data_IF_983631909395
#
_entry.id   IF_983631909395
#
_cell.length_a   1.000
_cell.length_b   1.000
_cell.length_c   1.000
_cell.angle_alpha   90.00
_cell.angle_beta   90.00
_cell.angle_gamma   90.00
#
_symmetry.space_group_name_H-M   'P 1'
#
loop_
_entity.id
_entity.type
_entity.pdbx_description
1 polymer ?
#
# COMPACT_ATOMS: atom_id res chain seq x y z
N UNK A 1 -2.26 -0.49 -4.65
CA UNK A 1 -1.59 0.40 -4.35
C UNK A 1 -0.39 -0.12 -3.26
N UNK A 2 -1.03 -1.36 -2.57
CA UNK A 2 0.48 -2.26 -2.18
C UNK A 2 0.34 -3.62 -3.13
N UNK A 3 1.66 -4.04 -3.46
CA UNK A 3 1.64 -5.74 -3.73
C UNK A 3 1.11 -6.57 -2.95
N UNK A 4 0.61 -7.86 -3.28
CA UNK A 4 0.26 -8.66 -2.45
C UNK A 4 1.12 -9.51 -1.14
N UNK A 5 2.66 -9.57 -1.30
CA UNK A 5 3.38 -9.53 -0.70
C UNK A 5 3.69 -8.51 1.06
N UNK A 6 3.27 -7.29 0.28
CA UNK A 6 3.30 -6.22 1.40
C UNK A 6 2.29 -6.03 2.02
N UNK A 7 1.24 -6.23 1.46
CA UNK A 7 -0.33 -5.71 1.61
C UNK A 7 -0.34 -7.54 3.05
N UNK A 8 0.33 -8.23 2.25
CA UNK A 8 0.29 -9.70 3.75
C UNK A 8 1.12 -9.17 4.65
N UNK A 9 1.97 -9.05 4.76
CA UNK A 9 3.04 -8.39 5.77
C UNK A 9 2.90 -7.08 6.69
N UNK A 10 1.75 -6.37 6.05
CA UNK A 10 1.73 -5.07 6.88
C UNK A 10 0.12 -6.09 8.05
N UNK A 11 -0.77 -7.14 7.29
CA UNK A 11 -2.11 -7.27 7.79
C UNK A 11 -1.78 -8.39 8.80
N UNK A 12 -0.46 -8.97 8.39
CA UNK A 12 0.34 -10.27 9.47
C UNK A 12 0.90 -9.50 10.79
N UNK A 13 1.12 -8.20 10.82
CA UNK A 13 1.57 -7.51 12.03
C UNK A 13 0.77 -6.92 12.70
N UNK A 14 -0.66 -6.98 12.00
CA UNK A 14 -1.92 -5.96 13.35
C UNK A 14 -2.02 -6.99 14.39
N UNK A 15 -2.04 -6.71 15.50
CA UNK A 15 -2.54 -7.32 16.81
C UNK A 15 -4.23 -7.87 16.88
N UNK A 16 -4.70 -7.05 16.53
CA UNK A 16 -6.38 -6.95 16.44
C UNK A 16 -6.81 -6.73 14.92
N UNK A 17 -7.59 -7.79 14.93
CA UNK A 17 -8.11 -7.53 13.48
C UNK A 17 -10.03 -7.41 13.81
N UNK A 18 -10.35 -6.74 12.91
CA UNK A 18 -11.93 -6.83 13.15
C UNK A 18 -12.55 -7.04 11.63
N UNK A 19 -13.05 -7.96 12.01
CA UNK A 19 -13.17 -8.57 10.52
C UNK A 19 -15.39 -8.35 10.14
N UNK A 20 -15.49 -7.74 9.06
CA UNK A 20 -16.84 -7.67 9.28
C UNK A 20 -17.16 -8.80 7.81
N UNK A 21 -18.56 -8.80 7.29
CA UNK A 21 -18.92 -9.49 6.01
C UNK A 21 -18.77 -9.51 5.31
N UNK A 22 -16.95 -10.61 4.35
CA UNK A 22 -15.95 -10.26 3.73
C UNK A 22 -16.58 -9.75 1.98
N UNK A 23 -17.35 -10.76 2.06
CA UNK A 23 -17.83 -10.92 0.47
C UNK A 23 -16.89 -11.41 -0.30
N UNK A 24 -16.20 -11.78 0.38
CA UNK A 24 -15.35 -12.61 -0.83
C UNK A 24 -15.68 -13.98 -0.15
N UNK A 25 -15.54 -15.01 -0.76
CA UNK A 25 -15.31 -16.75 -0.43
C UNK A 25 -14.58 -17.07 -0.23
N UNK A 26 -12.88 -16.62 -0.42
CA UNK A 26 -11.44 -17.46 -0.48
C UNK A 26 -11.54 -16.97 0.98
N UNK A 27 -11.45 -15.10 1.49
CA UNK A 27 -11.47 -14.23 2.56
C UNK A 27 -12.22 -15.32 3.69
N UNK A 28 -13.33 -15.93 3.07
CA UNK A 28 -14.46 -16.47 4.35
C UNK A 28 -13.86 -17.84 4.71
N UNK A 29 -13.60 -18.17 3.74
CA UNK A 29 -12.94 -19.53 4.28
C UNK A 29 -12.03 -19.40 4.97
N UNK A 30 -10.89 -18.40 4.96
CA UNK A 30 -9.69 -17.86 5.61
C UNK A 30 -10.25 -18.14 6.99
N UNK A 31 -11.14 -17.39 7.25
CA UNK A 31 -11.53 -16.99 8.59
C UNK A 31 -12.17 -18.35 9.22
N UNK A 32 -13.22 -18.64 8.41
CA UNK A 32 -13.30 -19.98 8.58
C UNK A 32 -12.50 -20.88 9.81
N UNK A 33 -11.29 -21.70 8.54
CA UNK A 33 -10.17 -21.96 9.26
C UNK A 33 -9.72 -21.37 10.64
N UNK A 34 -9.38 -20.22 10.37
CA UNK A 34 -8.67 -19.41 11.68
C UNK A 34 -9.73 -20.02 13.22
N UNK A 35 -10.92 -19.25 12.57
CA UNK A 35 -11.77 -19.55 13.93
C UNK A 35 -11.72 -20.92 13.96
N UNK A 36 -11.87 -21.98 13.71
CA UNK A 36 -11.46 -23.78 14.17
C UNK A 36 -12.99 -24.45 13.86
N UNK A 37 -12.18 -25.73 14.81
CA UNK A 37 -13.56 -26.67 14.49
C UNK A 37 -14.21 -26.94 16.03
N UNK A 38 -15.77 -26.90 15.98
CA UNK A 38 -16.36 -27.63 17.47
C UNK A 38 -16.64 -29.05 16.60
N UNK A 39 -16.77 -29.95 17.83
CA UNK A 39 -17.11 -31.44 17.68
C UNK A 39 -18.18 -31.39 17.99
N UNK A 40 -19.52 -32.16 17.25
CA UNK A 40 -20.83 -31.97 17.40
C UNK A 40 -21.05 -33.64 17.40
N UNK A 41 -21.84 -34.02 18.26
CA UNK A 41 -22.12 -34.99 18.49
C UNK A 41 -23.50 -35.30 17.46
N UNK A 42 -23.65 -36.67 16.72
CA UNK A 42 -24.67 -36.42 15.65
C UNK A 42 -25.17 -38.30 16.42
N UNK A 43 -26.66 -37.69 16.52
CA UNK A 43 -27.13 -38.84 17.06
C UNK A 43 -27.97 -39.68 14.96
N UNK A 44 -27.58 -40.81 14.64
CA UNK A 44 -27.58 -41.46 14.21
C UNK A 44 -28.75 -42.88 14.46
N UNK A 45 -30.40 -42.91 14.39
CA UNK A 45 -31.02 -43.18 14.17
C UNK A 45 -31.07 -43.92 13.61
N UNK A 46 -31.09 -45.99 13.09
CA UNK A 46 -31.57 -46.51 12.43
C UNK A 46 -32.57 -47.69 12.85
N UNK A 47 -33.58 -47.74 11.64
CA UNK A 47 -35.10 -48.19 11.80
C UNK A 47 -34.60 -49.87 10.78
N UNK A 48 -34.76 -50.60 11.55
CA UNK A 48 -34.65 -52.25 11.16
C UNK A 48 -35.52 -52.29 10.77
N UNK A 49 -36.26 -52.56 9.31
CA UNK A 49 -38.00 -52.79 9.14
C UNK A 49 -37.47 -54.46 8.25
N UNK A 50 -37.57 -55.53 8.65
CA UNK A 50 -37.37 -56.85 8.02
C UNK A 50 -38.68 -57.35 7.57
N UNK A 51 -38.47 -57.59 6.24
CA UNK A 51 -39.73 -57.36 5.36
C UNK A 51 -40.94 -58.61 5.43
N UNK A 52 -40.82 -59.26 6.14
CA UNK A 52 -41.29 -60.40 6.52
C UNK A 52 -41.73 -61.04 7.96
N UNK A 53 -41.43 -60.14 8.75
CA UNK A 53 -41.74 -60.67 10.19
C UNK A 53 -42.63 -59.07 10.86
N UNK A 54 -44.05 -59.56 11.20
CA UNK A 54 -44.64 -59.33 12.19
C UNK A 54 -44.06 -58.79 13.78
N UNK A 55 -43.64 -58.20 13.55
CA UNK A 55 -43.00 -57.52 15.41
C UNK A 55 -41.63 -57.47 15.35
N UNK A 56 -40.78 -57.20 14.54
CA UNK A 56 -39.25 -57.17 15.07
C UNK A 56 -38.67 -55.40 14.43
N UNK A 57 -39.67 -54.61 15.30
CA UNK A 57 -39.18 -53.07 15.28
C UNK A 57 -37.66 -53.41 16.15
N UNK A 58 -36.43 -53.21 15.67
CA UNK A 58 -35.37 -52.76 16.29
C UNK A 58 -34.85 -51.52 16.33
N UNK A 59 -35.50 -51.05 16.54
CA UNK A 59 -34.81 -49.15 16.62
C UNK A 59 -32.96 -49.68 17.37
N UNK A 60 -32.05 -48.90 16.58
CA UNK A 60 -30.57 -48.60 17.08
C UNK A 60 -30.00 -47.27 17.27
N UNK A 61 -29.90 -46.77 18.11
CA UNK A 61 -29.63 -45.64 18.58
C UNK A 61 -28.23 -45.88 18.56
N UNK A 62 -27.62 -44.80 17.60
CA UNK A 62 -26.03 -44.58 17.74
C UNK A 62 -25.57 -43.28 17.30
N UNK A 63 -24.58 -42.83 18.45
CA UNK A 63 -23.89 -41.57 18.53
C UNK A 63 -22.50 -41.27 18.19
N UNK A 64 -22.31 -40.81 17.30
CA UNK A 64 -20.96 -39.84 16.13
C UNK A 64 -20.58 -38.66 16.55
N UNK A 65 -19.51 -38.48 17.27
CA UNK A 65 -18.87 -37.38 17.02
C UNK A 65 -18.22 -37.10 15.27
N UNK A 66 -18.55 -35.72 15.10
CA UNK A 66 -18.12 -35.04 13.96
C UNK A 66 -17.54 -33.65 14.07
N UNK A 67 -16.04 -33.50 13.31
CA UNK A 67 -15.78 -32.20 13.30
C UNK A 67 -16.98 -31.06 12.61
N UNK A 68 -17.04 -30.15 13.35
CA UNK A 68 -17.63 -29.14 11.94
C UNK A 68 -17.31 -27.74 12.51
N UNK A 69 -16.60 -26.96 11.63
CA UNK A 69 -16.41 -25.62 11.43
C UNK A 69 -17.23 -25.16 12.23
N UNK A 70 -16.78 -24.01 13.22
CA UNK A 70 -17.41 -23.20 14.16
C UNK A 70 -18.56 -22.16 13.90
N UNK A 71 -17.97 -21.34 12.38
CA UNK A 71 -18.67 -20.84 12.18
C UNK A 71 -17.62 -21.29 10.43
N UNK A 72 -19.08 -21.33 9.60
CA UNK A 72 -19.32 -21.87 7.79
C UNK A 72 -18.88 -20.79 7.23
N UNK A 73 -18.03 -20.67 6.40
CA UNK A 73 -17.41 -19.57 4.98
C UNK A 73 -18.72 -19.11 4.79
N UNK A 74 -20.18 -19.34 4.71
CA UNK A 74 -20.92 -19.30 4.35
C UNK A 74 -21.81 -18.24 5.44
N UNK A 75 -22.01 -18.28 6.67
CA UNK A 75 -22.17 -17.70 7.75
C UNK A 75 -21.46 -16.54 8.01
N UNK A 76 -20.02 -16.45 8.00
CA UNK A 76 -18.93 -15.38 8.00
C UNK A 76 -19.41 -14.54 6.93
N UNK A 77 -19.88 -14.80 5.75
CA UNK A 77 -20.07 -13.61 4.51
C UNK A 77 -21.35 -13.34 4.87
N UNK A 78 -22.29 -14.16 5.37
CA UNK A 78 -23.91 -13.49 5.72
C UNK A 78 -24.04 -13.10 6.93
N UNK A 79 -22.71 -12.23 7.74
CA UNK A 79 -22.55 -12.39 9.15
C UNK A 79 -23.72 -10.86 9.22
N UNK A 80 -24.41 -10.76 9.85
CA UNK A 80 -25.06 -9.92 10.26
C UNK A 80 -25.07 -8.53 10.13
N UNK A 81 -25.04 -7.13 10.18
CA UNK A 81 -24.95 -6.05 10.25
C UNK A 81 -24.03 -5.34 11.82
N UNK A 82 -24.87 -5.97 12.51
CA UNK A 82 -24.83 -5.91 14.09
C UNK A 82 -24.01 -6.54 14.44
N UNK A 83 -23.46 -7.27 13.78
CA UNK A 83 -22.60 -8.38 15.14
C UNK A 83 -20.81 -7.95 13.14
N UNK A 84 -20.00 -8.43 14.79
CA UNK A 84 -18.33 -7.98 14.21
C UNK A 84 -18.22 -9.56 14.73
N UNK A 85 -16.71 -9.98 13.93
CA UNK A 85 -15.81 -10.81 14.31
C UNK A 85 -14.62 -10.44 14.93
N UNK A 86 -14.27 -10.72 15.77
CA UNK A 86 -12.47 -9.84 16.16
C UNK A 86 -11.90 -10.72 16.94
N UNK A 87 -10.30 -10.68 15.97
CA UNK A 87 -9.19 -11.80 16.63
C UNK A 87 -8.17 -11.10 17.22
N UNK A 88 -7.91 -11.56 18.44
CA UNK A 88 -6.99 -10.73 19.07
C UNK A 88 -5.67 -12.04 19.76
N UNK A 89 -5.10 -11.11 19.13
CA UNK A 89 -3.29 -12.35 18.85
C UNK A 89 -3.63 -12.54 20.26
N UNK A 90 -2.52 -14.04 20.98
CA UNK A 90 -2.06 -14.05 22.29
C UNK A 90 -0.96 -12.84 22.68
N UNK A 91 -0.82 -12.08 23.63
CA UNK A 91 -0.13 -11.46 24.95
C UNK A 91 0.64 -12.21 25.60
N UNK A 92 1.54 -11.65 25.91
CA UNK A 92 2.06 -12.33 27.73
C UNK A 92 1.16 -12.46 28.61
N UNK A 93 -0.17 -11.51 28.55
CA UNK A 93 -0.79 -12.07 29.84
C UNK A 93 -2.51 -12.48 29.80
N UNK A 94 -2.61 -12.56 27.62
CA UNK A 94 -3.68 -12.98 27.72
C UNK A 94 -3.45 -14.35 26.26
N UNK A 95 -4.15 -15.44 25.98
CA UNK A 95 -4.50 -16.19 25.53
C UNK A 95 -5.15 -15.39 23.89
N UNK A 96 -4.89 -16.35 22.20
CA UNK A 96 -5.14 -15.80 21.36
C UNK A 96 -7.23 -15.73 21.58
N UNK A 97 -8.06 -14.83 21.99
CA UNK A 97 -8.99 -14.42 21.96
C UNK A 97 -9.91 -14.51 20.45
N UNK A 98 -10.85 -14.78 19.76
CA UNK A 98 -11.57 -15.36 19.11
C UNK A 98 -13.27 -15.16 19.30
N UNK A 99 -13.50 -13.43 18.83
CA UNK A 99 -14.78 -13.32 19.77
C UNK A 99 -16.00 -12.34 18.66
N UNK A 100 -17.19 -13.41 19.20
CA UNK A 100 -18.32 -12.61 18.37
C UNK A 100 -18.57 -11.25 18.89
N UNK A 101 -18.60 -9.89 18.37
CA UNK A 101 -19.04 -9.30 19.23
C UNK A 101 -20.42 -8.33 18.50
N UNK A 102 -20.93 -7.44 19.17
CA UNK A 102 -21.77 -6.63 18.46
C UNK A 102 -21.47 -5.26 18.69
N UNK A 103 -21.46 -4.93 16.88
CA UNK A 103 -21.50 -3.65 16.23
C UNK A 103 -21.67 -2.50 17.49
N UNK A 104 -20.74 -1.75 17.66
CA UNK A 104 -21.23 -0.09 18.68
C UNK A 104 -21.69 0.57 17.55
N UNK A 105 -23.05 1.00 17.46
CA UNK A 105 -24.09 1.75 16.68
C UNK A 105 -24.02 2.90 17.62
N UNK A 106 -23.68 4.24 17.40
CA UNK A 106 -23.27 5.68 17.76
C UNK A 106 -24.37 6.17 18.14
N UNK A 107 -25.79 6.13 17.17
CA UNK A 107 -27.27 6.50 17.30
C UNK A 107 -28.42 5.82 18.19
N UNK A 108 -27.49 4.60 18.16
CA UNK A 108 -28.39 3.59 19.01
C UNK A 108 -28.27 3.33 20.70
N UNK A 109 -26.48 3.59 20.68
CA UNK A 109 -26.58 3.05 22.15
C UNK A 109 -26.94 4.67 23.01
N UNK A 110 -27.76 4.36 24.38
CA UNK A 110 -28.01 4.90 25.33
C UNK A 110 -26.88 5.83 25.61
N UNK A 111 -25.71 5.32 26.04
CA UNK A 111 -25.02 6.35 26.41
C UNK A 111 -24.39 7.44 25.24
N UNK A 112 -24.23 7.03 24.07
CA UNK A 112 -23.63 8.04 23.36
C UNK A 112 -25.11 9.17 22.98
N UNK A 113 -26.01 8.59 23.00
CA UNK A 113 -27.52 9.06 22.86
C UNK A 113 -26.86 10.61 24.21
N UNK A 114 -27.15 10.11 25.12
CA UNK A 114 -26.62 10.65 26.34
C UNK A 114 -25.50 12.07 26.12
N UNK A 115 -24.52 11.45 25.83
CA UNK A 115 -23.49 12.26 25.56
C UNK A 115 -23.53 13.56 24.13
N UNK A 116 -24.62 12.67 22.92
CA UNK A 116 -24.72 14.18 22.54
C UNK A 116 -25.35 15.08 22.57
N UNK A 117 -25.54 15.17 23.90
CA UNK A 117 -26.96 16.48 24.38
C UNK A 117 -25.04 17.30 24.92
N UNK A 118 -24.32 16.95 24.70
CA UNK A 118 -23.55 18.12 26.56
C UNK A 118 -22.75 18.81 25.39
N UNK A 119 -22.92 19.81 26.00
CA UNK A 119 -21.83 21.18 25.16
C UNK A 119 -20.77 20.98 24.51
N UNK A 120 -20.50 21.20 23.48
CA UNK A 120 -18.89 20.98 22.60
C UNK A 120 -18.23 22.13 23.65
N UNK A 121 -16.97 21.43 24.12
CA UNK A 121 -15.17 22.23 24.43
C UNK A 121 -15.48 23.58 23.83
N UNK A 122 -15.14 24.32 24.31
CA UNK A 122 -15.18 25.79 23.83
C UNK A 122 -13.62 25.28 22.73
N UNK A 123 -13.66 25.54 21.35
CA UNK A 123 -12.71 25.59 20.82
C UNK A 123 -12.09 26.64 20.42
N UNK A 124 -10.86 26.95 20.65
CA UNK A 124 -10.46 27.60 19.96
C UNK A 124 -10.55 28.31 18.63
N UNK A 125 -11.14 29.28 18.52
CA UNK A 125 -11.65 29.64 17.01
C UNK A 125 -10.35 30.14 16.54
N UNK A 126 -9.09 29.51 15.59
CA UNK A 126 -8.09 29.78 14.94
C UNK A 126 -8.34 31.41 13.96
N UNK A 127 -7.90 32.42 14.79
CA UNK A 127 -7.80 34.07 13.77
C UNK A 127 -7.27 33.34 12.69
N UNK A 128 -7.76 33.57 11.38
CA UNK A 128 -7.33 33.44 10.15
C UNK A 128 -5.91 34.37 9.97
N UNK A 129 -6.19 35.57 9.97
CA UNK A 129 -5.34 36.81 10.18
C UNK A 129 -4.09 36.36 11.34
N UNK A 130 -3.90 36.00 11.81
CA UNK A 130 -2.49 35.14 12.33
C UNK A 130 -1.74 34.02 12.03
N UNK A 131 -2.61 33.01 11.26
CA UNK A 131 -1.92 32.26 10.20
C UNK A 131 -0.65 32.55 9.22
N UNK A 132 -1.15 33.85 8.74
CA UNK A 132 -0.59 34.99 7.69
C UNK A 132 0.91 35.21 8.45
N UNK A 133 1.17 35.43 9.30
CA UNK A 133 2.54 35.62 9.60
C UNK A 133 2.94 34.50 10.73
N UNK A 134 2.75 33.16 10.49
CA UNK A 134 3.33 31.95 10.86
C UNK A 134 4.09 31.14 9.95
N UNK A 135 3.53 31.52 8.43
CA UNK A 135 3.47 30.99 7.69
C UNK A 135 5.17 31.82 7.11
N UNK A 136 6.39 31.63 7.08
CA UNK A 136 7.57 31.70 6.73
C UNK A 136 7.29 31.23 5.51
N UNK A 137 7.57 32.11 4.03
CA UNK A 137 7.72 31.56 2.77
C UNK A 137 8.84 31.01 2.79
N UNK A 138 9.13 29.80 2.53
CA UNK A 138 10.38 29.26 2.18
C UNK A 138 10.87 30.47 0.80
N UNK A 139 11.75 31.12 0.82
CA UNK A 139 12.61 31.65 0.01
C UNK A 139 12.88 30.55 -0.96
N UNK A 140 12.94 29.99 -2.19
CA UNK A 140 13.61 29.18 -2.94
C UNK A 140 14.42 30.26 -3.53
N UNK A 141 15.80 30.26 -2.79
CA UNK A 141 16.59 30.98 -3.35
C UNK A 141 17.18 29.79 -4.55
N UNK A 142 17.08 30.65 -5.62
CA UNK A 142 17.38 30.11 -7.01
C UNK A 142 19.25 30.30 -7.17
N UNK A 143 19.83 29.09 -6.46
CA UNK A 143 20.93 29.31 -6.42
C UNK A 143 21.37 29.12 -7.89
N UNK A 144 21.42 30.25 -8.93
CA UNK A 144 22.16 30.86 -10.05
C UNK A 144 23.82 30.59 -9.69
N UNK A 145 24.25 29.14 -9.12
CA UNK A 145 25.34 28.74 -9.62
C UNK A 145 25.50 28.97 -10.99
N UNK A 146 26.69 30.17 -11.19
CA UNK A 146 26.83 29.91 -12.57
C UNK A 146 27.81 29.30 -13.16
N UNK A 147 27.37 27.99 -13.84
CA UNK A 147 28.32 27.21 -14.59
C UNK A 147 29.35 27.45 -15.45
N UNK A 148 30.27 27.71 -14.26
CA UNK A 148 31.29 28.51 -15.75
C UNK A 148 31.99 27.05 -16.97
N UNK A 149 31.34 27.29 -17.96
CA UNK A 149 31.26 26.83 -19.05
C UNK A 149 30.79 25.57 -19.66
N UNK A 150 29.46 25.47 -19.77
CA UNK A 150 28.40 24.03 -19.71
C UNK A 150 28.64 24.11 -22.12
N UNK A 151 29.54 24.59 -22.46
CA UNK A 151 30.28 24.38 -23.47
C UNK A 151 30.08 23.41 -24.09
N UNK A 152 31.61 22.59 -23.33
CA UNK A 152 32.16 20.90 -23.54
C UNK A 152 30.92 20.13 -23.46
N UNK A 153 30.55 20.23 -21.62
CA UNK A 153 29.52 19.05 -21.51
C UNK A 153 28.46 19.02 -22.06
N UNK A 154 27.74 19.92 -22.72
CA UNK A 154 26.00 19.96 -23.49
C UNK A 154 27.30 19.21 -25.55
N UNK A 155 28.35 19.78 -25.38
CA UNK A 155 28.43 19.40 -26.62
C UNK A 155 28.83 17.17 -26.75
N UNK A 156 29.64 16.99 -25.69
CA UNK A 156 29.50 16.00 -25.06
C UNK A 156 28.00 14.58 -24.84
N UNK A 157 27.14 15.58 -24.48
CA UNK A 157 25.61 15.28 -23.85
C UNK A 157 24.54 15.18 -25.29
N UNK A 158 25.30 16.15 -26.33
CA UNK A 158 24.76 15.90 -27.44
C UNK A 158 25.07 14.64 -28.31
N UNK A 159 26.18 14.40 -28.27
CA UNK A 159 26.68 13.68 -29.15
C UNK A 159 26.34 11.92 -28.74
N UNK A 160 26.15 12.21 -27.26
CA UNK A 160 25.80 10.82 -26.72
C UNK A 160 23.94 10.21 -26.85
N UNK A 161 23.24 11.30 -27.15
CA UNK A 161 21.76 10.77 -27.58
C UNK A 161 21.37 10.88 -29.03
N UNK A 162 22.18 11.77 -30.13
CA UNK A 162 21.81 11.29 -31.42
C UNK A 162 22.94 10.52 -31.81
N UNK A 163 22.96 9.49 -32.19
CA UNK A 163 24.00 9.41 -33.24
C UNK A 163 23.75 8.88 -34.47
N UNK A 164 22.77 9.31 -34.90
CA UNK A 164 22.92 9.36 -37.11
C UNK A 164 23.45 10.58 -37.11
N UNK A 165 23.60 11.99 -36.52
CA UNK A 165 23.96 13.17 -36.41
C UNK A 165 25.82 12.85 -36.57
N UNK A 166 26.59 12.03 -36.27
CA UNK A 166 27.78 11.35 -36.36
C UNK A 166 27.91 10.86 -37.31
N UNK A 167 27.40 9.86 -38.13
CA UNK A 167 27.53 9.11 -39.18
C UNK A 167 27.41 10.24 -40.48
N UNK A 168 26.50 11.50 -40.71
CA UNK A 168 26.56 12.17 -41.64
C UNK A 168 27.52 13.24 -41.62
N UNK A 169 27.89 13.91 -40.35
CA UNK A 169 29.13 14.52 -40.01
C UNK A 169 30.53 13.68 -41.00
N UNK A 170 30.42 12.57 -40.32
CA UNK A 170 31.87 11.86 -40.98
C UNK A 170 31.67 11.98 -42.31
N UNK A 171 30.64 11.66 -43.27
CA UNK A 171 30.30 11.14 -44.61
C UNK A 171 30.65 12.59 -45.25
N UNK A 172 30.27 14.00 -44.40
CA UNK A 172 30.94 15.10 -45.29
C UNK A 172 31.86 15.53 -45.19
N UNK A 173 33.11 15.15 -43.45
CA UNK A 173 34.10 15.65 -43.44
C UNK A 173 35.24 14.96 -44.64
N UNK A 174 34.85 13.57 -45.32
CA UNK A 174 35.00 12.52 -45.84
C UNK A 174 35.30 12.86 -47.34
N UNK A 175 33.98 13.92 -47.70
CA UNK A 175 33.71 14.45 -49.07
C UNK A 175 34.82 15.95 -48.93
N UNK A 176 34.80 16.86 -47.91
CA UNK A 176 35.37 18.07 -48.31
C UNK A 176 36.81 17.79 -48.12
N UNK A 177 37.75 16.62 -47.29
CA UNK A 177 39.17 16.70 -47.58
C UNK A 177 39.61 16.10 -49.44
N UNK A 178 38.35 15.72 -50.31
CA UNK A 178 38.97 15.97 -51.69
C UNK A 178 38.70 16.89 -52.32
N UNK A 179 38.47 18.33 -51.61
CA UNK A 179 39.56 19.24 -53.09
C UNK A 179 40.62 19.82 -52.03
N UNK A 180 41.60 19.95 -53.30
CA UNK A 180 43.12 20.48 -53.65
C UNK A 180 43.15 21.95 -52.93
N UNK A 181 44.19 22.38 -52.01
CA UNK A 181 44.36 23.52 -51.43
C UNK A 181 45.73 24.66 -51.82
N UNK A 182 44.95 25.16 -52.45
CA UNK A 182 46.63 26.53 -52.72
C UNK A 182 46.86 27.53 -51.71
N UNK A 183 48.49 27.93 -51.62
CA UNK A 183 48.73 28.34 -50.01
C UNK A 183 49.85 29.31 -50.86
N UNK A 184 49.89 30.54 -50.34
CA UNK A 184 50.93 31.46 -50.71
C UNK A 184 50.76 32.85 -49.85
N UNK A 185 51.32 33.56 -49.61
CA UNK A 185 52.56 33.25 -48.37
C UNK A 185 52.20 34.84 -47.84
N UNK A 186 53.33 34.26 -45.98
CA UNK A 186 53.16 35.21 -44.96
C UNK A 186 54.39 36.69 -45.17
N UNK A 187 54.18 37.89 -44.31
CA UNK A 187 55.43 37.66 -43.19
C UNK A 187 55.03 38.27 -41.75
N UNK A 188 55.16 37.85 -40.90
CA UNK A 188 56.30 38.20 -39.62
C UNK A 188 55.70 39.12 -39.10
N UNK A 189 56.55 39.68 -37.65
CA UNK A 189 56.06 40.18 -36.15
C UNK A 189 57.11 41.25 -35.64
N UNK A 190 56.29 41.97 -34.75
CA UNK A 190 57.06 42.87 -33.75
C UNK A 190 56.37 43.22 -32.29
N UNK A 191 57.52 43.36 -31.87
CA UNK A 191 58.10 43.29 -29.76
C UNK A 191 56.95 44.48 -28.71
N UNK A 192 56.96 44.06 -27.72
CA UNK A 192 56.75 44.69 -26.61
C UNK A 192 57.47 45.87 -26.44
N UNK A 193 56.69 46.48 -25.33
CA UNK A 193 57.43 47.47 -24.42
C UNK A 193 56.62 47.49 -23.29
N UNK A 194 57.73 47.75 -21.71
CA UNK A 194 57.03 47.73 -20.82
C UNK A 194 57.12 49.40 -20.06
N UNK A 195 56.30 49.46 -19.11
CA UNK A 195 56.49 51.19 -18.19
C UNK A 195 55.81 51.21 -16.93
N UNK A 196 56.16 51.04 -15.71
CA UNK A 196 55.68 51.49 -14.72
C UNK A 196 55.54 53.05 -14.22
N UNK A 197 54.81 53.04 -13.37
CA UNK A 197 54.23 54.42 -12.67
C UNK A 197 53.04 54.18 -11.82
N UNK A 198 52.80 55.49 -10.83
CA UNK A 198 53.42 55.36 -9.34
C UNK A 198 52.20 55.68 -8.42
N UNK A 199 52.61 55.66 -7.35
CA UNK A 199 51.92 55.86 -6.12
C UNK A 199 50.78 55.49 -5.22
#
# INVERSE_FOLDING_TARGET
IYGEEAANGIMKAIHNEIVFAPGDIKLAEEYSRRLGNTTVRVHNQSLNRQKHEIGARGQTDSYSEQPRPLMLPQEVNELPFDKQLIFVQGNRQTEPMKILARKIIYFEEDIFKARQKMTPPPLPVGDATKIDALTVPVRTVEAKVAVADAKPMQAEQRQRWNPKDKASEVAQAEADKAQPVEVEPDPEPVQADDTLDTM
#
